data_IF_780496918605
#
_entry.id   IF_780496918605
#
_cell.length_a   1.000
_cell.length_b   1.000
_cell.length_c   1.000
_cell.angle_alpha   90.00
_cell.angle_beta   90.00
_cell.angle_gamma   90.00
#
_symmetry.space_group_name_H-M   'P 1'
#
loop_
_entity.id
_entity.type
_entity.pdbx_description
1 polymer ?
#
# COMPACT_ATOMS: atom_id res chain seq x y z
N UNK A 1 -1.38 -13.55 15.28
CA UNK A 1 -2.64 -13.62 14.55
C UNK A 1 -2.58 -15.16 13.58
N UNK A 2 -4.04 -15.54 13.18
CA UNK A 2 -4.16 -16.61 12.58
C UNK A 2 -3.27 -16.46 11.29
N UNK A 3 -2.74 -17.69 10.73
CA UNK A 3 -1.92 -18.11 9.58
C UNK A 3 -2.77 -17.36 8.04
N UNK A 4 -4.49 -17.88 8.50
CA UNK A 4 -5.13 -17.47 6.92
C UNK A 4 -5.45 -15.87 7.44
N UNK A 5 -5.65 -15.52 8.41
CA UNK A 5 -5.93 -13.92 8.32
C UNK A 5 -4.61 -12.95 7.77
N UNK A 6 -3.88 -13.71 7.91
CA UNK A 6 -2.36 -13.28 7.74
C UNK A 6 -1.88 -13.31 6.23
N UNK A 7 -2.36 -14.23 5.75
CA UNK A 7 -2.00 -14.16 3.91
C UNK A 7 -3.15 -13.55 3.58
N UNK A 8 -4.82 -13.36 3.70
CA UNK A 8 -5.38 -12.80 3.30
C UNK A 8 -5.16 -11.21 3.32
N UNK A 9 -4.74 -10.72 4.15
CA UNK A 9 -3.88 -9.22 4.27
C UNK A 9 -3.09 -9.13 3.51
N UNK A 10 -2.06 -10.11 3.12
CA UNK A 10 -1.43 -10.32 2.16
C UNK A 10 -1.88 -10.17 0.96
N UNK A 11 -2.41 -10.77 0.72
CA UNK A 11 -3.18 -10.80 -0.86
C UNK A 11 -3.56 -9.84 -1.04
N UNK A 12 -4.31 -9.24 -0.08
CA UNK A 12 -5.44 -7.60 -0.25
C UNK A 12 -4.03 -6.55 -0.62
N UNK A 13 -2.90 -6.33 0.02
CA UNK A 13 -1.76 -5.57 -0.56
C UNK A 13 -1.33 -5.79 -1.67
N UNK A 14 -1.27 -7.29 -1.96
CA UNK A 14 -0.67 -7.28 -3.52
C UNK A 14 -2.24 -6.88 -4.30
N UNK A 15 -3.19 -6.96 -4.53
CA UNK A 15 -4.07 -6.66 -5.42
C UNK A 15 -3.92 -5.00 -5.12
N UNK A 16 -4.07 -4.57 -3.94
CA UNK A 16 -4.06 -2.79 -4.00
C UNK A 16 -2.94 -2.63 -5.08
N UNK A 17 -1.68 -2.50 -4.53
CA UNK A 17 -0.55 -2.58 -5.66
C UNK A 17 -0.96 -2.69 -6.68
N UNK A 18 -1.42 -4.34 -7.18
CA UNK A 18 -1.40 -4.22 -8.36
C UNK A 18 -2.57 -3.68 -9.28
N UNK A 19 -3.78 -2.94 -8.58
CA UNK A 19 -4.60 -2.14 -8.98
C UNK A 19 -4.28 -0.14 -8.93
N UNK A 20 -3.46 0.20 -7.97
CA UNK A 20 -2.74 0.85 -8.15
C UNK A 20 -1.62 1.82 -9.28
N UNK A 21 -0.70 0.32 -9.81
CA UNK A 21 -0.17 0.17 -11.03
C UNK A 21 -0.68 0.63 -12.32
N UNK A 22 -1.74 0.09 -12.60
CA UNK A 22 -2.84 1.13 -13.77
C UNK A 22 -3.19 2.47 -13.16
N UNK A 23 -3.91 2.91 -11.91
CA UNK A 23 -4.78 4.08 -11.71
C UNK A 23 -3.68 4.52 -11.57
N UNK A 24 -2.69 4.68 -10.66
CA UNK A 24 -1.57 5.42 -10.18
C UNK A 24 -0.62 6.23 -11.03
N UNK A 25 -0.87 5.66 -12.69
CA UNK A 25 -0.62 6.41 -13.80
C UNK A 25 -1.67 7.68 -14.20
N UNK A 26 -2.56 7.71 -13.49
CA UNK A 26 -3.54 8.98 -14.14
C UNK A 26 -2.94 10.21 -12.98
N UNK A 27 -3.02 11.39 -13.27
CA UNK A 27 -2.61 11.99 -12.58
C UNK A 27 -3.96 12.79 -11.67
N UNK A 28 -3.81 12.91 -10.47
CA UNK A 28 -4.81 13.34 -9.11
C UNK A 28 -5.80 11.62 -9.09
N UNK A 29 -5.86 11.05 -10.01
CA UNK A 29 -6.38 9.49 -9.56
C UNK A 29 -5.30 8.99 -8.67
N UNK A 30 -3.55 8.85 -9.12
CA UNK A 30 -2.72 8.21 -8.19
C UNK A 30 -2.85 8.52 -6.90
N UNK A 31 -3.05 10.24 -6.47
CA UNK A 31 -2.46 10.76 -5.23
C UNK A 31 -4.14 10.01 -4.59
N UNK A 32 -5.03 10.22 -4.74
CA UNK A 32 -6.18 10.16 -4.50
C UNK A 32 -6.48 8.50 -4.22
N UNK A 33 -5.73 7.48 -4.88
CA UNK A 33 -5.81 6.21 -4.31
C UNK A 33 -4.45 5.93 -3.62
N UNK A 34 -3.45 6.57 -3.38
CA UNK A 34 -2.55 6.60 -2.42
C UNK A 34 -2.95 6.81 -1.22
N UNK A 35 -4.13 8.19 -0.74
CA UNK A 35 -4.73 8.55 0.26
C UNK A 35 -5.58 7.03 0.93
N UNK A 36 -6.20 6.39 -0.30
CA UNK A 36 -7.28 5.06 0.17
C UNK A 36 -6.23 4.00 0.31
N UNK A 37 -4.73 4.35 -0.20
CA UNK A 37 -4.05 3.08 0.51
C UNK A 37 -3.25 3.37 1.72
N UNK A 38 -2.87 4.32 1.61
CA UNK A 38 -2.92 4.82 3.42
C UNK A 38 -3.43 4.15 4.32
N UNK A 39 -5.03 4.31 4.38
CA UNK A 39 -6.09 3.81 5.38
C UNK A 39 -6.37 2.74 4.91
N UNK A 40 -5.83 1.56 4.17
CA UNK A 40 -5.90 0.26 3.61
C UNK A 40 -4.78 -0.27 4.30
N UNK A 41 -3.89 0.40 4.63
CA UNK A 41 -2.20 0.15 4.81
C UNK A 41 -2.46 0.05 6.07
N UNK A 42 -3.16 1.19 6.94
CA UNK A 42 -2.96 1.30 8.42
C UNK A 42 -4.05 0.02 8.85
N UNK A 43 -5.19 0.01 8.03
CA UNK A 43 -6.48 -0.94 7.96
C UNK A 43 -5.49 -2.37 8.59
N UNK A 44 -4.88 -3.02 7.63
CA UNK A 44 -3.96 -4.17 7.31
C UNK A 44 -3.36 -4.20 7.91
N UNK A 45 -2.21 -3.33 8.74
CA UNK A 45 -0.98 -3.75 8.99
C UNK A 45 -0.48 -2.36 10.37
N UNK A 46 -1.47 -1.62 11.05
CA UNK A 46 -1.68 -1.15 12.12
C UNK A 46 -0.62 0.57 11.94
N UNK A 47 -0.14 0.69 12.80
CA UNK A 47 0.58 1.99 12.50
C UNK A 47 1.84 2.17 11.49
N UNK A 48 2.20 0.88 10.91
CA UNK A 48 3.02 0.69 9.84
C UNK A 48 2.65 0.94 8.78
N UNK A 49 1.27 0.92 8.37
CA UNK A 49 0.68 0.87 7.29
C UNK A 49 0.93 2.72 6.76
N UNK A 50 1.08 3.52 7.90
CA UNK A 50 0.85 4.90 7.97
C UNK A 50 1.83 5.61 7.01
N UNK A 51 3.14 4.84 6.39
CA UNK A 51 4.24 4.85 5.66
C UNK A 51 4.01 4.81 4.02
N UNK A 52 3.02 3.94 3.74
CA UNK A 52 2.20 4.22 2.21
C UNK A 52 2.05 5.55 2.28
N UNK A 53 1.24 6.63 3.18
CA UNK A 53 0.97 8.10 2.88
C UNK A 53 2.10 8.83 2.52
N UNK A 54 3.71 8.23 2.19
CA UNK A 54 4.56 9.13 2.03
C UNK A 54 4.30 9.07 -0.17
N UNK A 55 3.96 8.26 -0.22
CA UNK A 55 3.13 8.49 -1.76
C UNK A 55 2.53 9.28 -2.38
N UNK A 56 1.67 9.99 -1.12
CA UNK A 56 0.97 10.90 -1.49
C UNK A 56 1.80 12.57 -2.01
N UNK A 57 2.60 12.45 -1.45
CA UNK A 57 3.96 13.47 -1.64
C UNK A 57 4.24 13.67 -2.94
N UNK A 58 4.04 12.55 -4.03
CA UNK A 58 4.37 12.37 -5.27
C UNK A 58 2.99 13.16 -5.87
N UNK A 59 2.88 14.41 -6.18
CA UNK A 59 1.56 14.90 -6.76
C UNK A 59 1.60 14.50 -8.55
N UNK A 60 2.82 14.46 -8.67
CA UNK A 60 2.74 14.02 -10.41
C UNK A 60 2.21 12.45 -10.79
N UNK A 61 2.48 11.94 -9.65
CA UNK A 61 1.85 10.28 -9.88
C UNK A 61 2.54 9.72 -10.78
N UNK A 62 4.15 10.05 -10.95
CA UNK A 62 5.24 9.89 -12.01
C UNK A 62 6.64 9.34 -11.58
N UNK A 63 7.13 10.40 -10.21
CA UNK A 63 8.40 9.87 -9.69
C UNK A 63 8.32 7.98 -9.06
N UNK A 64 7.23 8.00 -8.71
CA UNK A 64 7.51 6.46 -7.64
C UNK A 64 7.14 5.93 -8.66
N UNK A 65 6.34 5.74 -9.82
CA UNK A 65 5.77 4.97 -11.01
C UNK A 65 5.52 3.76 -10.48
N UNK A 66 6.17 2.56 -9.98
CA UNK A 66 5.31 1.72 -9.97
C UNK A 66 6.23 1.08 -8.42
N UNK A 67 5.77 1.21 -7.06
CA UNK A 67 6.26 0.99 -5.60
C UNK A 67 5.22 0.24 -5.10
N UNK A 68 5.67 -1.18 -4.73
CA UNK A 68 4.41 -1.77 -4.35
C UNK A 68 4.46 -1.89 -2.59
N UNK A 69 4.34 -0.82 -2.50
CA UNK A 69 4.42 -0.25 -1.04
C UNK A 69 3.49 -0.65 0.23
N UNK A 70 2.46 -1.01 -0.21
CA UNK A 70 1.50 -1.85 0.79
C UNK A 70 1.81 -3.29 1.15
N UNK A 71 2.19 -3.77 -0.25
CA UNK A 71 3.26 -5.18 0.00
C UNK A 71 4.40 -5.20 0.63
N UNK A 72 4.96 -4.02 0.35
CA UNK A 72 6.39 -3.86 1.29
C UNK A 72 6.47 -4.41 2.79
N UNK A 73 5.16 -2.77 2.97
CA UNK A 73 4.79 -3.15 4.28
C UNK A 73 4.30 -4.28 4.91
N UNK A 74 3.78 -4.85 4.15
CA UNK A 74 3.22 -6.69 4.30
C UNK A 74 3.86 -7.60 4.76
N UNK A 75 5.13 -7.63 3.75
CA UNK A 75 5.98 -8.55 4.05
C UNK A 75 7.09 -7.71 5.46
N UNK A 76 7.26 -6.83 5.49
CA UNK A 76 8.16 -5.72 6.53
C UNK A 76 7.20 -6.57 7.78
N UNK A 77 5.79 -6.24 7.91
CA UNK A 77 5.25 -6.79 9.35
C UNK A 77 5.05 -8.00 9.83
N UNK A 78 5.50 -8.97 8.80
CA UNK A 78 5.50 -10.79 8.66
C UNK A 78 7.10 -10.78 9.11
N UNK A 79 8.19 -9.82 8.65
CA UNK A 79 9.17 -10.42 9.45
C UNK A 79 10.08 -9.90 10.48
N UNK A 80 9.37 -8.67 10.98
CA UNK A 80 9.95 -8.06 12.18
C UNK A 80 8.87 -7.55 12.87
N UNK A 81 7.63 -8.21 12.94
CA UNK A 81 6.81 -8.39 13.77
C UNK A 81 6.11 -6.74 14.23
N UNK A 82 6.32 -6.00 13.57
CA UNK A 82 5.86 -4.40 13.65
C UNK A 82 4.12 -4.21 12.74
#
# INVERSE_FOLDING_TARGET
MGIIKTTIKLILSIVFDVTDFFIGRIPVFGTIFDIFGGILAIFLWGSSGAIQFWEVIDITDQFDGFIPTVTIIGIASLIFNW
#
